data_IF_927231107446
#
_entry.id   IF_927231107446
#
_cell.length_a   1.000
_cell.length_b   1.000
_cell.length_c   1.000
_cell.angle_alpha   90.00
_cell.angle_beta   90.00
_cell.angle_gamma   90.00
#
_symmetry.space_group_name_H-M   'P 1'
#
loop_
_entity.id
_entity.type
_entity.pdbx_description
1 polymer ?
#
# COMPACT_ATOMS: atom_id res chain seq x y z
N UNK A 1 -31.32 7.62 78.80
CA UNK A 1 -29.74 7.63 78.54
C UNK A 1 -29.48 7.27 77.54
N UNK A 2 -29.28 8.27 76.56
CA UNK A 2 -29.18 8.31 74.62
C UNK A 2 -28.04 7.02 74.54
N UNK A 3 -28.87 6.18 73.43
CA UNK A 3 -27.86 5.39 72.46
C UNK A 3 -28.21 5.77 71.15
N UNK A 4 -27.10 6.67 70.61
CA UNK A 4 -26.97 6.95 69.24
C UNK A 4 -26.35 5.70 68.59
N UNK A 5 -27.02 5.42 67.30
CA UNK A 5 -26.72 4.63 66.22
C UNK A 5 -25.80 5.41 64.91
N UNK A 6 -24.90 5.57 64.93
CA UNK A 6 -24.19 6.29 63.65
C UNK A 6 -24.32 5.38 62.53
N UNK A 7 -25.06 5.62 61.47
CA UNK A 7 -24.44 5.01 60.55
C UNK A 7 -23.38 5.38 59.59
N UNK A 8 -22.38 4.17 59.42
CA UNK A 8 -21.07 4.59 58.42
C UNK A 8 -21.74 5.14 57.26
N UNK A 9 -21.32 5.96 56.14
CA UNK A 9 -21.24 6.27 54.53
C UNK A 9 -20.09 5.18 54.48
N UNK A 10 -20.35 4.02 53.90
CA UNK A 10 -18.94 3.59 52.86
C UNK A 10 -19.04 4.19 51.59
N UNK A 11 -17.76 5.24 51.31
CA UNK A 11 -17.74 5.96 50.34
C UNK A 11 -16.82 4.89 49.03
N UNK A 12 -17.77 4.18 48.51
CA UNK A 12 -17.49 3.83 47.06
C UNK A 12 -16.14 4.87 46.68
N UNK A 13 -14.69 4.58 46.36
CA UNK A 13 -13.77 4.77 45.65
C UNK A 13 -14.04 4.51 44.35
N UNK A 14 -14.88 4.90 43.40
CA UNK A 14 -14.31 4.80 42.07
C UNK A 14 -13.34 5.50 41.70
N UNK A 15 -12.28 4.55 41.27
CA UNK A 15 -11.27 4.86 40.80
C UNK A 15 -11.26 4.24 39.30
N UNK A 16 -11.66 5.73 38.48
CA UNK A 16 -11.34 5.77 37.28
C UNK A 16 -10.01 5.36 36.48
N UNK A 17 -9.94 4.16 36.36
CA UNK A 17 -8.46 3.95 35.72
C UNK A 17 -8.89 4.57 33.94
N UNK A 18 -8.36 5.84 34.14
CA UNK A 18 -8.10 6.15 33.03
C UNK A 18 -8.08 5.30 32.12
N UNK A 19 -8.31 5.18 30.45
CA UNK A 19 -7.80 4.38 29.65
C UNK A 19 -6.10 4.85 28.90
N UNK A 20 -5.14 3.65 29.48
CA UNK A 20 -3.89 4.25 29.00
C UNK A 20 -4.14 4.41 27.67
N UNK A 21 -4.30 5.82 27.07
CA UNK A 21 -3.94 5.96 25.67
C UNK A 21 -2.97 5.33 25.78
N UNK A 22 -2.36 4.44 24.57
CA UNK A 22 -1.66 4.35 23.50
C UNK A 22 -1.00 5.46 23.00
N UNK A 23 -0.52 6.11 23.40
CA UNK A 23 0.22 7.60 22.66
C UNK A 23 1.02 7.22 21.27
N UNK A 24 0.21 7.11 20.20
CA UNK A 24 0.89 6.68 18.69
C UNK A 24 2.05 7.13 19.12
N UNK A 25 3.47 6.79 19.27
CA UNK A 25 4.68 6.81 19.14
C UNK A 25 4.61 6.93 17.97
N UNK A 26 4.58 8.29 17.09
CA UNK A 26 4.67 7.92 15.59
C UNK A 26 6.45 7.92 15.35
N UNK A 27 7.01 7.28 14.39
CA UNK A 27 7.98 7.09 13.95
C UNK A 27 9.14 7.79 14.37
N UNK A 28 10.42 7.37 15.17
CA UNK A 28 11.47 7.65 15.58
C UNK A 28 12.48 8.89 14.82
N UNK A 29 12.13 9.64 14.92
CA UNK A 29 12.91 11.03 13.60
C UNK A 29 12.67 10.04 12.29
N UNK A 30 11.96 10.24 11.59
CA UNK A 30 11.82 9.81 9.74
C UNK A 30 13.18 10.58 9.06
N UNK A 31 13.28 12.10 9.43
CA UNK A 31 14.62 12.34 8.62
C UNK A 31 15.84 11.84 8.87
N UNK A 32 15.94 11.82 10.25
CA UNK A 32 17.44 10.86 10.06
C UNK A 32 17.57 9.75 10.02
N UNK A 33 16.26 8.69 10.25
CA UNK A 33 16.20 6.96 9.28
C UNK A 33 16.09 7.42 7.88
N UNK A 34 15.41 8.24 7.28
CA UNK A 34 15.78 8.53 6.06
C UNK A 34 17.18 9.22 5.44
N UNK A 35 17.67 9.85 6.10
CA UNK A 35 19.12 10.31 5.90
C UNK A 35 20.26 9.09 5.59
N UNK A 36 20.20 8.38 6.81
CA UNK A 36 20.72 6.52 6.80
C UNK A 36 20.57 5.82 5.88
N UNK A 37 18.79 5.63 5.84
CA UNK A 37 18.61 4.22 4.57
C UNK A 37 18.24 4.82 3.16
N UNK A 38 18.54 6.02 3.16
CA UNK A 38 18.17 6.88 1.23
C UNK A 38 19.44 7.81 1.29
N UNK A 39 20.70 7.96 1.99
CA UNK A 39 21.66 7.99 1.45
C UNK A 39 22.33 8.05 0.24
N UNK A 40 22.87 8.93 -0.49
CA UNK A 40 22.96 9.07 -1.49
C UNK A 40 21.92 9.00 -3.12
N UNK A 41 21.20 9.08 -2.25
CA UNK A 41 19.58 8.75 -3.83
C UNK A 41 18.53 9.92 -3.89
N UNK A 42 18.16 10.32 -4.76
CA UNK A 42 17.02 10.79 -4.55
C UNK A 42 15.99 9.94 -5.03
N UNK A 43 15.23 10.05 -3.41
CA UNK A 43 14.60 9.43 -2.84
C UNK A 43 13.13 9.95 -2.22
N UNK A 44 12.05 9.18 -1.92
CA UNK A 44 10.82 9.65 -1.04
C UNK A 44 10.57 9.02 -0.30
N UNK A 45 10.07 9.28 0.96
CA UNK A 45 9.69 8.43 1.63
C UNK A 45 8.04 8.83 2.23
N UNK A 46 7.01 8.40 2.48
CA UNK A 46 6.07 8.65 2.93
C UNK A 46 5.27 7.52 3.90
N UNK A 47 5.25 7.99 5.28
CA UNK A 47 4.91 7.01 6.33
C UNK A 47 3.29 7.52 6.69
N UNK A 48 2.30 6.72 7.16
CA UNK A 48 0.99 7.39 7.64
C UNK A 48 0.11 5.87 8.28
N UNK A 49 -0.27 5.88 9.91
CA UNK A 49 -1.05 5.44 10.70
C UNK A 49 -2.36 4.84 10.08
N UNK A 50 -2.40 3.42 9.78
CA UNK A 50 -3.70 3.16 9.17
C UNK A 50 -5.48 4.05 9.88
N UNK A 51 -4.78 4.70 10.80
CA UNK A 51 -6.37 5.30 11.76
C UNK A 51 -6.62 6.27 11.00
N UNK A 52 -7.74 6.53 10.76
CA UNK A 52 -8.71 7.63 9.87
C UNK A 52 -8.10 9.00 10.32
N UNK A 53 -7.72 9.83 10.22
CA UNK A 53 -7.72 10.99 10.06
C UNK A 53 -6.00 11.27 10.97
N UNK A 54 -5.21 10.53 10.62
CA UNK A 54 -3.67 9.97 11.17
C UNK A 54 -3.45 10.71 10.02
N UNK A 55 -1.90 11.62 10.31
CA UNK A 55 -1.21 12.85 9.27
C UNK A 55 -0.08 11.94 8.68
N UNK A 56 0.15 11.89 7.78
CA UNK A 56 1.79 11.58 7.40
C UNK A 56 2.85 12.61 7.78
N UNK A 57 3.83 11.68 7.86
CA UNK A 57 5.04 11.41 7.82
C UNK A 57 5.93 11.59 6.64
N UNK A 58 6.33 12.62 6.12
CA UNK A 58 7.04 13.06 4.82
C UNK A 58 8.36 12.90 5.10
N UNK A 59 8.63 12.68 4.08
CA UNK A 59 10.29 12.78 4.24
C UNK A 59 11.19 14.08 3.76
N UNK A 60 10.56 14.47 2.42
CA UNK A 60 10.10 15.87 2.02
C UNK A 60 8.88 16.47 1.43
N UNK A 61 8.46 16.86 1.58
CA UNK A 61 6.62 17.38 1.09
C UNK A 61 6.88 17.93 -0.27
N UNK A 62 8.31 18.45 -0.92
CA UNK A 62 7.72 18.91 -2.30
C UNK A 62 8.14 18.01 -3.39
N UNK A 63 9.29 16.78 -2.77
CA UNK A 63 9.74 15.43 -3.78
C UNK A 63 8.56 14.61 -3.38
N UNK A 64 8.13 14.38 -2.64
CA UNK A 64 6.97 13.49 -1.88
C UNK A 64 5.51 13.70 -3.05
N UNK A 65 5.31 15.25 -3.18
CA UNK A 65 4.33 15.55 -4.05
C UNK A 65 3.74 15.52 -5.33
N UNK A 66 5.83 14.94 -6.13
CA UNK A 66 5.92 14.99 -7.31
C UNK A 66 5.31 13.49 -8.07
N UNK A 67 4.14 13.91 -9.15
CA UNK A 67 3.44 12.51 -9.35
C UNK A 67 4.66 11.70 -10.37
N UNK A 68 4.39 10.01 -10.45
CA UNK A 68 5.48 9.15 -10.79
C UNK A 68 4.88 8.49 -11.93
N UNK A 69 5.40 7.80 -12.48
CA UNK A 69 4.71 6.32 -13.11
C UNK A 69 4.44 5.13 -12.14
N UNK A 70 3.52 4.78 -11.63
CA UNK A 70 3.07 3.47 -10.80
C UNK A 70 4.02 2.49 -10.89
N UNK A 71 4.10 1.92 -12.45
CA UNK A 71 4.53 1.22 -12.59
C UNK A 71 4.02 -0.65 -12.42
N UNK A 72 4.37 -1.78 -11.62
CA UNK A 72 3.86 -2.86 -11.26
C UNK A 72 2.85 -2.28 -9.86
N UNK A 73 3.11 -1.40 -9.64
CA UNK A 73 1.58 -0.71 -8.23
C UNK A 73 0.79 -1.14 -8.52
N UNK A 74 0.60 -0.57 -9.52
CA UNK A 74 -0.58 -0.35 -10.39
C UNK A 74 -1.34 -1.71 -10.58
N UNK A 75 -0.68 -2.92 -10.36
CA UNK A 75 -1.69 -4.19 -10.17
C UNK A 75 -2.57 -4.36 -8.87
N UNK A 76 -1.90 -3.59 -7.89
CA UNK A 76 -3.02 -3.58 -6.74
C UNK A 76 -4.47 -3.22 -6.78
N UNK A 77 -4.65 -1.52 -7.70
CA UNK A 77 -5.54 -1.39 -7.91
C UNK A 77 -6.64 -2.12 -9.18
N UNK A 78 -5.91 -2.26 -9.92
CA UNK A 78 -6.21 -3.62 -10.92
C UNK A 78 -6.63 -4.94 -10.44
N UNK A 79 -6.07 -5.32 -9.60
CA UNK A 79 -6.88 -6.44 -8.64
C UNK A 79 -8.12 -5.94 -8.11
N UNK A 80 -8.51 -5.20 -7.42
CA UNK A 80 -9.33 -4.66 -6.73
C UNK A 80 -10.78 -4.89 -8.03
N UNK A 81 -10.45 -4.00 -8.68
CA UNK A 81 -11.35 -3.70 -9.88
C UNK A 81 -11.48 -4.99 -10.35
N UNK A 82 -10.63 -5.68 -10.42
CA UNK A 82 -11.38 -7.13 -11.29
C UNK A 82 -11.68 -7.94 -11.00
N UNK A 83 -11.50 -8.52 -9.18
CA UNK A 83 -12.53 -8.75 -7.79
C UNK A 83 -14.05 -8.44 -8.18
N UNK A 84 -13.98 -6.96 -7.86
CA UNK A 84 -15.49 -6.03 -7.80
C UNK A 84 -16.33 -6.12 -9.21
N UNK A 85 -15.80 -6.26 -10.08
CA UNK A 85 -16.53 -6.80 -11.43
C UNK A 85 -16.37 -8.36 -11.52
N UNK A 86 -15.98 -9.16 -10.83
CA UNK A 86 -16.42 -10.53 -11.45
C UNK A 86 -15.18 -11.11 -12.36
N UNK A 87 -14.34 -10.19 -12.87
CA UNK A 87 -13.94 -10.43 -14.27
C UNK A 87 -12.82 -11.75 -13.91
N UNK A 88 -12.40 -12.01 -12.31
CA UNK A 88 -12.12 -13.18 -12.11
C UNK A 88 -12.46 -13.20 -10.59
N UNK A 89 -12.84 -14.35 -10.15
CA UNK A 89 -13.86 -14.78 -8.89
C UNK A 89 -12.58 -14.59 -7.46
N UNK A 90 -11.54 -15.14 -7.53
CA UNK A 90 -10.31 -14.62 -6.73
C UNK A 90 -9.07 -14.52 -7.07
N UNK A 91 -8.39 -14.11 -6.11
CA UNK A 91 -6.95 -14.09 -6.69
C UNK A 91 -5.64 -15.09 -7.70
N UNK A 92 -6.36 -16.51 -6.86
CA UNK A 92 -5.82 -17.38 -7.62
C UNK A 92 -6.48 -18.35 -8.80
N UNK A 93 -7.44 -18.32 -8.73
CA UNK A 93 -8.04 -18.23 -10.18
C UNK A 93 -7.43 -18.29 -11.40
N UNK A 94 -7.02 -18.43 -12.30
CA UNK A 94 -5.87 -18.44 -13.29
C UNK A 94 -6.61 -17.73 -14.39
N UNK A 95 -6.17 -16.73 -15.09
CA UNK A 95 -6.24 -15.60 -16.17
C UNK A 95 -5.93 -16.74 -17.31
N UNK A 96 -5.94 -16.60 -18.43
CA UNK A 96 -5.54 -16.84 -19.22
C UNK A 96 -5.32 -15.50 -20.44
N UNK A 97 -4.65 -15.20 -21.66
CA UNK A 97 -4.51 -14.55 -22.39
C UNK A 97 -5.33 -14.79 -24.07
N UNK A 98 -6.21 -13.73 -23.99
CA UNK A 98 -6.87 -13.98 -25.52
C UNK A 98 -7.05 -13.12 -26.60
N UNK A 99 -6.55 -13.61 -27.71
CA UNK A 99 -5.78 -14.69 -27.85
C UNK A 99 -4.47 -14.93 -27.11
N UNK A 100 -4.00 -16.39 -27.34
CA UNK A 100 -3.06 -17.06 -26.27
C UNK A 100 -1.65 -16.68 -27.71
N UNK A 101 -0.81 -16.53 -26.97
CA UNK A 101 0.79 -15.97 -27.44
C UNK A 101 1.27 -17.15 -26.99
N UNK A 102 2.51 -17.53 -28.09
CA UNK A 102 3.34 -18.37 -27.89
C UNK A 102 4.37 -18.29 -26.64
N UNK A 103 4.61 -19.70 -25.51
CA UNK A 103 4.93 -19.27 -24.30
C UNK A 103 3.90 -18.56 -23.54
N UNK A 104 2.81 -18.77 -23.64
CA UNK A 104 1.55 -18.68 -22.51
C UNK A 104 1.47 -20.06 -21.46
N UNK A 105 1.63 -19.97 -20.26
CA UNK A 105 0.92 -21.26 -19.40
C UNK A 105 -0.56 -21.37 -19.85
N UNK A 106 -0.39 -22.91 -20.53
CA UNK A 106 -1.48 -23.33 -21.37
C UNK A 106 -2.87 -23.40 -20.21
N UNK A 107 -2.55 -23.65 -18.69
CA UNK A 107 -3.29 -23.58 -17.42
C UNK A 107 -3.34 -22.33 -16.90
N UNK A 108 -3.18 -20.76 -17.62
CA UNK A 108 -3.33 -19.72 -17.62
C UNK A 108 -2.29 -19.34 -16.01
N UNK A 109 -2.21 -18.00 -15.60
CA UNK A 109 -1.51 -17.52 -14.47
C UNK A 109 -2.55 -16.62 -13.58
N UNK A 110 -2.34 -16.93 -12.18
CA UNK A 110 -3.27 -16.18 -11.00
C UNK A 110 -2.86 -14.91 -10.91
N UNK A 111 -3.71 -14.24 -10.57
CA UNK A 111 -2.98 -12.64 -10.13
C UNK A 111 -1.96 -12.68 -8.91
N UNK A 112 -2.05 -13.59 -8.19
CA UNK A 112 -1.13 -13.74 -6.91
C UNK A 112 0.12 -13.97 -7.37
N UNK A 113 0.52 -15.09 -8.35
CA UNK A 113 1.69 -15.51 -9.11
C UNK A 113 2.15 -14.51 -9.98
N UNK A 114 0.90 -13.65 -10.94
CA UNK A 114 1.31 -13.09 -11.65
C UNK A 114 2.14 -11.79 -11.18
N UNK A 115 1.83 -11.21 -9.90
CA UNK A 115 2.63 -9.87 -8.91
C UNK A 115 3.90 -10.40 -8.51
N UNK A 116 3.87 -11.67 -8.22
CA UNK A 116 4.80 -12.58 -7.27
C UNK A 116 6.24 -12.31 -8.55
N UNK A 117 6.05 -12.78 -9.19
CA UNK A 117 6.56 -13.36 -10.56
C UNK A 117 7.19 -12.57 -11.75
N UNK A 118 6.25 -11.48 -11.43
CA UNK A 118 6.53 -10.17 -12.61
C UNK A 118 5.69 -10.31 -13.82
N UNK A 119 4.96 -11.26 -14.22
CA UNK A 119 4.06 -11.88 -15.30
C UNK A 119 3.67 -10.21 -15.92
N UNK A 120 3.50 -9.22 -16.24
CA UNK A 120 2.91 -8.08 -16.87
C UNK A 120 1.55 -8.63 -17.18
N UNK A 121 1.64 -9.32 -18.51
CA UNK A 121 0.81 -9.52 -19.31
C UNK A 121 -0.28 -9.97 -18.25
N UNK A 122 -0.85 -10.41 -17.52
CA UNK A 122 -1.81 -11.09 -16.72
C UNK A 122 -2.57 -9.67 -16.31
N UNK A 123 -2.14 -8.81 -15.95
CA UNK A 123 -2.48 -7.28 -15.65
C UNK A 123 -3.31 -6.76 -16.95
N UNK A 124 -2.29 -6.62 -18.00
CA UNK A 124 -2.81 -6.16 -19.25
C UNK A 124 -4.15 -6.83 -20.12
N UNK A 125 -4.12 -8.43 -19.88
CA UNK A 125 -5.40 -8.78 -20.08
C UNK A 125 -6.59 -8.45 -18.93
N UNK A 126 -6.34 -8.82 -17.44
CA UNK A 126 -7.41 -7.75 -16.77
C UNK A 126 -8.15 -6.53 -17.09
N UNK A 127 -6.43 -5.18 -17.53
CA UNK A 127 -7.50 -4.86 -17.74
C UNK A 127 -8.37 -4.32 -19.37
N UNK A 128 -7.72 -4.85 -19.98
CA UNK A 128 -8.22 -5.27 -21.30
C UNK A 128 -9.75 -5.88 -21.21
N UNK A 129 -10.21 -6.91 -19.90
CA UNK A 129 -11.25 -7.32 -19.96
C UNK A 129 -12.69 -6.82 -18.85
N UNK A 130 -11.58 -5.63 -18.38
CA UNK A 130 -12.84 -4.40 -17.46
C UNK A 130 -13.14 -3.60 -18.97
N UNK A 131 -11.91 -3.60 -19.96
CA UNK A 131 -12.25 -2.03 -20.58
C UNK A 131 -11.86 -0.94 -20.13
N UNK A 132 -11.18 0.12 -20.91
CA UNK A 132 -10.62 0.80 -20.70
C UNK A 132 -11.13 2.08 -20.44
N UNK A 133 -12.47 2.45 -20.71
CA UNK A 133 -13.27 3.68 -19.83
C UNK A 133 -14.03 2.44 -18.61
N UNK A 134 -14.04 1.97 -18.23
CA UNK A 134 -14.38 1.09 -16.98
C UNK A 134 -13.56 0.82 -16.29
N UNK A 135 -12.55 0.90 -16.45
CA UNK A 135 -10.98 0.78 -16.04
C UNK A 135 -10.76 2.22 -15.29
N UNK A 136 -10.84 3.23 -16.11
CA UNK A 136 -10.18 4.36 -15.98
C UNK A 136 -11.29 5.24 -14.82
N UNK A 137 -12.52 5.17 -15.08
CA UNK A 137 -13.45 5.32 -14.23
C UNK A 137 -13.34 4.75 -13.03
N UNK A 138 -12.86 3.73 -12.75
CA UNK A 138 -13.16 2.62 -11.49
C UNK A 138 -11.69 3.32 -10.61
N UNK A 139 -10.32 4.08 -11.63
CA UNK A 139 -9.42 4.36 -10.62
C UNK A 139 -9.59 5.76 -10.44
N UNK A 140 -10.52 6.65 -10.84
CA UNK A 140 -10.75 7.80 -10.89
C UNK A 140 -12.14 7.96 -9.32
N UNK A 141 -12.71 6.96 -9.20
CA UNK A 141 -13.36 6.82 -8.25
C UNK A 141 -12.30 6.18 -7.15
N UNK A 142 -11.56 5.95 -7.60
CA UNK A 142 -10.57 5.09 -6.25
C UNK A 142 -9.82 6.60 -5.72
N UNK A 143 -9.84 7.62 -6.94
CA UNK A 143 -8.86 8.96 -6.38
C UNK A 143 -7.73 7.95 -6.40
N UNK A 144 -7.34 7.80 -7.40
CA UNK A 144 -5.91 7.05 -8.12
C UNK A 144 -4.76 7.93 -8.90
N UNK A 145 -4.30 8.48 -8.55
CA UNK A 145 -3.73 9.13 -9.27
C UNK A 145 -3.72 10.64 -10.15
N UNK A 146 -3.75 10.53 -10.98
CA UNK A 146 -3.77 11.86 -11.76
C UNK A 146 -5.09 11.53 -13.12
N UNK A 147 -5.94 10.33 -12.97
CA UNK A 147 -6.23 9.39 -13.76
C UNK A 147 -7.93 10.62 -13.84
N UNK A 148 -8.55 11.23 -12.54
CA UNK A 148 -9.09 11.74 -12.83
C UNK A 148 -8.95 13.41 -13.76
N UNK A 149 -7.94 14.07 -13.43
CA UNK A 149 -7.34 15.53 -13.61
C UNK A 149 -7.41 14.80 -15.81
N UNK A 150 -6.43 13.80 -15.91
CA UNK A 150 -6.42 13.66 -17.49
C UNK A 150 -7.66 13.16 -18.17
N UNK A 151 -8.57 12.75 -18.10
CA UNK A 151 -10.01 12.83 -18.44
C UNK A 151 -10.12 11.63 -19.91
N UNK A 152 -8.96 10.90 -19.78
CA UNK A 152 -8.67 9.71 -21.21
C UNK A 152 -8.90 8.67 -20.60
N UNK A 153 -9.56 7.45 -21.07
CA UNK A 153 -9.45 6.53 -21.14
C UNK A 153 -8.19 5.74 -21.24
N UNK A 154 -7.66 4.67 -20.00
CA UNK A 154 -6.50 4.17 -20.31
C UNK A 154 -6.76 3.03 -21.47
N UNK A 155 -6.28 2.74 -22.32
CA UNK A 155 -5.75 1.86 -23.53
C UNK A 155 -5.58 0.47 -23.19
N UNK A 156 -4.32 0.79 -22.46
CA UNK A 156 -3.16 0.09 -21.30
C UNK A 156 -3.64 -0.19 -20.17
N UNK A 157 -3.02 -0.57 -19.42
CA UNK A 157 -3.09 -0.85 -18.00
C UNK A 157 -2.50 0.48 -17.27
N UNK A 158 -1.56 1.52 -18.27
CA UNK A 158 -0.79 2.73 -17.27
C UNK A 158 -1.25 4.00 -18.68
N UNK A 159 -1.57 3.53 -19.77
CA UNK A 159 -1.78 4.93 -20.65
C UNK A 159 -2.66 4.83 -21.45
N UNK A 160 -2.55 5.96 -22.03
CA UNK A 160 -4.13 6.22 -23.32
C UNK A 160 -3.18 5.87 -24.13
N UNK A 161 -4.54 6.43 -25.55
CA UNK A 161 -4.23 5.96 -26.69
C UNK A 161 -3.04 6.72 -27.45
N UNK A 162 -2.88 8.02 -26.88
CA UNK A 162 -1.54 9.00 -27.01
C UNK A 162 -0.37 8.74 -26.63
N UNK A 163 -0.39 7.56 -25.63
CA UNK A 163 0.77 7.17 -24.96
C UNK A 163 1.20 7.52 -23.61
N UNK A 164 0.46 9.06 -23.16
CA UNK A 164 0.45 9.70 -21.68
C UNK A 164 -0.03 8.57 -20.85
N UNK A 165 1.31 8.61 -20.08
CA UNK A 165 0.71 7.67 -18.57
C UNK A 165 0.30 7.97 -17.84
N UNK A 166 -0.59 7.30 -17.24
CA UNK A 166 -1.36 7.38 -15.63
C UNK A 166 0.33 7.90 -14.60
N UNK A 167 -0.17 9.11 -14.06
CA UNK A 167 1.28 9.28 -13.05
C UNK A 167 0.47 9.49 -11.17
N UNK A 168 1.15 9.13 -10.32
CA UNK A 168 0.68 9.17 -9.07
C UNK A 168 1.76 9.53 -7.95
N UNK A 169 1.51 10.31 -6.75
CA UNK A 169 2.71 10.85 -6.18
C UNK A 169 2.76 9.70 -4.89
N UNK A 170 4.52 9.33 -3.97
CA UNK A 170 4.11 8.93 -3.06
C UNK A 170 3.07 8.92 -1.96
N UNK A 171 2.60 10.33 -1.62
CA UNK A 171 1.35 10.66 -0.73
C UNK A 171 0.50 10.27 -1.15
N UNK A 172 0.25 10.54 -2.54
CA UNK A 172 -1.51 9.52 -3.26
C UNK A 172 -1.79 7.92 -2.95
N UNK A 173 -0.17 7.46 -2.85
CA UNK A 173 0.25 6.19 -2.48
C UNK A 173 -0.22 5.95 -1.78
N UNK A 174 -0.27 6.42 -0.50
CA UNK A 174 -0.10 6.04 1.04
C UNK A 174 -1.35 6.52 1.11
N UNK A 175 -2.31 7.42 0.68
CA UNK A 175 -3.71 7.90 0.65
C UNK A 175 -4.47 6.84 0.00
N UNK A 176 -4.06 6.00 -0.68
CA UNK A 176 -4.97 5.20 -1.77
C UNK A 176 -4.48 3.23 -0.60
N UNK A 177 -3.44 3.54 -0.24
CA UNK A 177 -3.00 2.14 0.48
C UNK A 177 -3.86 1.75 1.88
N UNK A 178 -3.89 3.15 2.59
CA UNK A 178 -4.42 3.72 4.08
C UNK A 178 -6.05 3.10 3.33
N UNK A 179 -6.96 3.65 1.82
CA UNK A 179 -8.01 3.56 1.50
C UNK A 179 -8.45 2.23 1.73
N UNK A 180 -7.66 0.93 1.31
CA UNK A 180 -7.72 0.04 0.81
C UNK A 180 -7.35 -0.81 1.88
N UNK A 181 -6.60 -0.94 2.65
CA UNK A 181 -6.90 -1.70 4.31
C UNK A 181 -7.87 -1.24 5.00
N UNK A 182 -8.53 0.16 4.81
CA UNK A 182 -10.05 0.17 5.64
C UNK A 182 -10.92 -0.58 5.11
N UNK A 183 -10.64 -0.96 4.00
CA UNK A 183 -11.98 -1.19 3.33
C UNK A 183 -12.95 -0.28 2.47
N UNK A 184 -12.58 1.16 2.68
CA UNK A 184 -12.97 2.57 2.63
C UNK A 184 -12.78 3.04 1.04
N UNK A 185 -12.43 2.03 -0.47
CA UNK A 185 -12.54 1.89 -1.28
C UNK A 185 -13.71 2.00 -2.17
N UNK A 186 -14.17 2.81 -3.21
CA UNK A 186 -15.80 2.45 -3.45
C UNK A 186 -16.45 0.83 -4.48
N UNK A 187 -15.74 0.03 -3.37
CA UNK A 187 -16.04 -1.33 -3.94
C UNK A 187 -16.10 -2.12 -3.27
N UNK A 188 -16.31 -3.33 -2.95
CA UNK A 188 -16.71 -4.32 -2.09
C UNK A 188 -15.85 -4.54 -1.17
N UNK A 189 -15.91 -4.38 0.14
CA UNK A 189 -15.10 -4.79 1.41
C UNK A 189 -14.33 -5.90 1.21
N UNK A 190 -14.82 -7.17 0.74
CA UNK A 190 -14.66 -8.52 0.14
C UNK A 190 -13.41 -8.35 -0.95
N UNK A 191 -13.72 -7.95 -2.25
CA UNK A 191 -12.68 -7.33 -3.12
C UNK A 191 -11.91 -6.35 -2.54
N UNK A 192 -12.20 -5.57 -1.93
CA UNK A 192 -10.40 -5.19 -0.97
C UNK A 192 -9.82 -5.98 -0.10
N UNK A 193 -10.49 -6.47 1.17
CA UNK A 193 -9.72 -7.25 1.57
C UNK A 193 -8.95 -9.29 0.35
N UNK A 194 -9.44 -9.43 -0.24
CA UNK A 194 -9.39 -10.16 -1.64
C UNK A 194 -7.83 -9.98 -2.04
N UNK A 195 -8.12 -8.35 -2.69
CA UNK A 195 -7.03 -7.87 -3.45
C UNK A 195 -5.88 -7.98 -2.59
N UNK A 196 -5.62 -7.63 -1.17
CA UNK A 196 -4.77 -7.68 -0.33
C UNK A 196 -3.68 -8.72 -0.58
N UNK A 197 -4.39 -9.76 -0.82
CA UNK A 197 -3.58 -10.69 -1.04
C UNK A 197 -2.58 -11.18 -2.23
N UNK A 198 -2.85 -10.40 -2.83
CA UNK A 198 -1.75 -9.95 -4.29
C UNK A 198 -0.25 -9.51 -3.58
N UNK A 199 -0.54 -8.78 -2.48
CA UNK A 199 0.93 -8.25 -1.73
C UNK A 199 1.80 -9.06 -1.09
N UNK A 200 2.87 -9.40 -1.57
CA UNK A 200 4.29 -9.91 -1.26
C UNK A 200 3.97 -10.22 0.32
N UNK A 201 4.12 -10.83 1.20
CA UNK A 201 3.92 -10.72 2.52
C UNK A 201 5.57 -11.55 3.03
N UNK A 202 5.99 -10.79 4.39
CA UNK A 202 7.02 -11.37 5.27
C UNK A 202 7.03 -11.03 6.45
N UNK A 203 6.94 -12.12 7.54
CA UNK A 203 7.02 -11.74 8.58
C UNK A 203 8.45 -12.28 9.64
N UNK A 204 8.66 -10.66 10.20
CA UNK A 204 10.32 -10.51 10.56
C UNK A 204 10.01 -10.34 12.79
N UNK A 205 9.79 -11.60 13.10
CA UNK A 205 9.82 -11.40 14.40
C UNK A 205 8.41 -11.06 14.64
N UNK A 206 8.03 -10.41 15.07
CA UNK A 206 6.51 -9.98 15.57
C UNK A 206 5.95 -9.38 14.83
N UNK A 207 6.84 -8.47 13.86
CA UNK A 207 6.05 -7.71 12.34
C UNK A 207 5.72 -8.43 11.40
N UNK A 208 4.28 -8.23 10.46
CA UNK A 208 4.07 -8.57 9.42
C UNK A 208 4.48 -7.57 8.22
N UNK A 209 5.31 -7.80 7.30
CA UNK A 209 5.32 -6.18 6.08
C UNK A 209 4.37 -7.00 5.02
N UNK A 210 3.57 -6.46 4.19
CA UNK A 210 2.62 -6.39 2.91
C UNK A 210 2.88 -5.37 1.92
N UNK A 211 3.59 -5.92 1.07
CA UNK A 211 4.18 -4.79 0.42
C UNK A 211 4.46 -5.06 -1.82
N UNK A 212 3.91 -4.13 -2.40
CA UNK A 212 4.40 -4.58 -3.84
C UNK A 212 5.55 -3.48 -3.98
N UNK A 213 6.31 -4.08 -5.02
CA UNK A 213 7.71 -3.40 -5.23
C UNK A 213 7.12 -2.77 -6.94
N UNK A 214 7.54 -2.29 -7.65
CA UNK A 214 7.73 -2.03 -9.33
C UNK A 214 8.48 -0.88 -9.59
N UNK A 215 9.43 -1.19 -10.91
CA UNK A 215 10.43 -0.24 -11.44
C UNK A 215 10.06 -0.16 -12.84
N UNK A 216 9.93 1.28 -13.47
CA UNK A 216 10.23 1.66 -14.85
C UNK A 216 10.46 3.06 -14.98
N UNK A 217 11.00 3.35 -16.24
CA UNK A 217 10.87 4.80 -15.86
C UNK A 217 12.07 5.71 -15.64
N UNK A 218 13.06 4.69 -14.61
CA UNK A 218 14.22 5.42 -14.27
C UNK A 218 13.23 5.50 -12.35
N UNK A 219 12.04 4.93 -11.99
CA UNK A 219 11.28 4.89 -10.75
C UNK A 219 11.63 3.54 -10.27
N UNK A 220 11.75 3.30 -9.29
CA UNK A 220 11.57 2.16 -8.31
C UNK A 220 10.77 2.53 -6.84
N UNK A 221 9.64 2.04 -7.00
CA UNK A 221 8.83 1.85 -5.84
C UNK A 221 8.69 0.26 -5.00
N UNK A 222 8.21 0.73 -3.60
CA UNK A 222 8.49 0.38 -2.63
C UNK A 222 7.14 0.54 -1.78
N UNK A 223 5.75 -0.05 -2.24
CA UNK A 223 4.71 0.46 -1.35
C UNK A 223 3.93 -0.57 -0.25
N UNK A 224 3.10 -0.64 0.55
CA UNK A 224 2.32 -1.77 1.34
C UNK A 224 2.34 -0.97 2.91
N UNK A 225 2.45 -1.65 3.87
CA UNK A 225 2.07 -1.68 5.07
C UNK A 225 2.91 -2.98 6.22
N UNK A 226 2.92 -2.29 6.98
CA UNK A 226 3.32 -3.32 8.33
C UNK A 226 2.79 -2.88 9.37
N UNK A 227 2.27 -4.32 9.85
CA UNK A 227 1.22 -4.69 10.71
C UNK A 227 2.24 -5.10 11.99
N UNK A 228 2.17 -4.33 13.06
CA UNK A 228 3.18 -5.12 14.26
C UNK A 228 2.40 -4.51 15.18
N UNK A 229 2.15 -5.68 16.59
CA UNK A 229 0.94 -5.86 17.67
C UNK A 229 -0.29 -5.26 17.18
N UNK A 230 -1.04 -4.12 17.53
CA UNK A 230 -2.11 -3.01 16.80
C UNK A 230 -2.31 -2.11 16.54
N UNK A 231 -1.26 -2.02 15.67
CA UNK A 231 -0.64 -1.01 14.84
C UNK A 231 -0.36 -1.30 13.38
N UNK A 232 -0.90 -0.65 12.26
CA UNK A 232 -0.33 -0.84 10.78
C UNK A 232 -0.14 0.28 10.69
N UNK A 233 0.76 0.68 10.00
CA UNK A 233 1.90 1.60 9.19
C UNK A 233 1.49 1.63 7.82
N UNK A 234 1.23 2.56 7.24
CA UNK A 234 1.18 2.56 5.34
C UNK A 234 2.27 3.09 5.00
N UNK A 235 2.84 2.71 4.12
CA UNK A 235 3.94 3.20 3.55
C UNK A 235 4.10 3.11 1.67
N UNK A 236 5.27 4.28 1.56
CA UNK A 236 5.39 4.68 0.08
C UNK A 236 6.66 4.74 0.07
N UNK A 237 8.34 3.82 -0.51
CA UNK A 237 9.37 4.43 -1.01
C UNK A 237 9.13 5.20 -2.38
N UNK A 238 9.30 5.79 -3.06
CA UNK A 238 9.82 6.03 -4.48
C UNK A 238 11.37 6.91 -4.59
N UNK A 239 12.69 6.00 -5.30
CA UNK A 239 13.28 6.19 -5.88
C UNK A 239 13.90 6.73 -7.40
N UNK A 240 14.18 7.92 -7.58
CA UNK A 240 14.46 8.38 -8.89
C UNK A 240 15.59 8.23 -9.34
N UNK A 241 16.22 8.04 -10.17
CA UNK A 241 17.70 8.01 -10.97
C UNK A 241 17.79 7.23 -11.80
N UNK A 242 19.02 6.47 -12.71
CA UNK A 242 19.70 6.12 -13.13
C UNK A 242 19.79 4.42 -12.42
N UNK A 243 19.65 3.57 -13.21
CA UNK A 243 19.71 1.94 -12.51
C UNK A 243 19.14 1.54 -11.26
N UNK A 244 17.78 2.12 -10.92
CA UNK A 244 17.28 1.77 -9.74
C UNK A 244 16.57 0.32 -9.88
N UNK A 245 16.26 -0.56 -8.86
CA UNK A 245 15.82 -1.64 -8.67
C UNK A 245 15.09 -1.56 -7.73
N UNK A 246 14.00 -2.66 -8.15
CA UNK A 246 13.04 -2.58 -6.74
C UNK A 246 13.69 -3.44 -5.88
N UNK A 247 14.58 -4.67 -5.34
CA UNK A 247 15.63 -4.78 -4.49
C UNK A 247 15.68 -3.86 -3.89
N UNK A 248 16.74 -2.74 -4.53
CA UNK A 248 17.22 -1.45 -3.63
C UNK A 248 16.40 -0.89 -2.75
N UNK A 249 15.19 -0.30 -3.27
CA UNK A 249 14.29 0.41 -2.60
C UNK A 249 13.55 -0.38 -1.53
N UNK A 250 13.92 -1.69 -1.72
CA UNK A 250 12.90 -2.43 -0.30
C UNK A 250 13.65 -2.64 0.39
N UNK A 251 15.11 -3.05 0.13
CA UNK A 251 15.98 -3.07 1.56
C UNK A 251 16.20 -2.07 2.16
N UNK A 252 16.38 -0.72 1.16
CA UNK A 252 16.51 0.77 1.93
C UNK A 252 14.88 1.08 3.27
N UNK A 253 13.89 0.42 2.38
CA UNK A 253 12.83 0.51 3.00
C UNK A 253 12.85 -0.23 4.36
N UNK A 254 13.24 -1.37 4.01
CA UNK A 254 13.37 -2.24 5.20
C UNK A 254 14.37 -1.60 6.49
N UNK A 255 15.29 -1.52 6.18
CA UNK A 255 16.43 -0.42 7.19
C UNK A 255 15.80 0.62 7.69
N UNK A 256 14.86 1.38 6.79
CA UNK A 256 14.01 2.63 7.73
C UNK A 256 13.21 2.22 8.48
N UNK A 257 12.42 1.11 8.15
CA UNK A 257 12.07 0.66 9.40
C UNK A 257 12.13 0.22 10.19
N UNK A 258 13.49 -1.03 10.11
CA UNK A 258 14.12 -0.76 11.71
C UNK A 258 14.62 0.43 12.34
N UNK A 259 15.08 0.91 11.82
CA UNK A 259 15.54 2.32 12.52
C UNK A 259 14.18 2.75 12.99
N UNK A 260 13.53 2.79 12.71
CA UNK A 260 12.13 3.28 13.15
C UNK A 260 11.57 2.55 14.21
N UNK A 261 11.88 1.26 14.37
CA UNK A 261 11.47 0.30 15.41
C UNK A 261 9.90 -0.10 14.77
N UNK A 262 9.31 -0.16 13.51
CA UNK A 262 8.26 -0.45 13.02
C UNK A 262 8.54 -1.84 12.64
N UNK A 263 9.57 -2.70 12.55
CA UNK A 263 10.31 -3.69 12.63
C UNK A 263 11.41 -4.36 13.15
N UNK A 264 10.91 -5.59 13.83
CA UNK A 264 12.38 -6.30 14.28
C UNK A 264 14.23 -5.75 13.63
N UNK A 265 15.20 -5.31 14.35
CA UNK A 265 16.26 -5.30 13.43
C UNK A 265 16.50 -6.62 13.04
N UNK A 266 17.18 -6.45 11.91
CA UNK A 266 18.48 -7.92 11.24
C UNK A 266 18.81 -8.66 12.10
N UNK A 267 19.15 -9.72 12.49
CA UNK A 267 19.38 -10.86 13.20
C UNK A 267 20.75 -10.67 12.47
N UNK A 268 21.80 -10.89 13.72
CA UNK A 268 23.12 -11.06 13.08
C UNK A 268 23.13 -12.48 12.68
N UNK A 269 24.12 -12.65 11.35
CA UNK A 269 24.30 -13.55 10.71
C UNK A 269 25.31 -14.58 11.23
#
# INVERSE_FOLDING_TARGET
MSKGVRLGALALSATLAAPFGVRAEGPVDLASAFERAFSGSEACVVLRDVAPGAGAAVSDPQTCARRLPPCATLEVPATVIALDRGVTPDANAPVKRNPPQEGDPPEGVNLRDASRKQVGWVFEEVARRIGPEAFTRALAAMRYGDVEANGRPLERIDRDADGQGLSLSPIEQVDFLARLKRGELPTSAESQARAAEVLATERIGDATISWKSGACDGVAWSVGWVDRAQRSVIFAAAMTGQQRSTEEASERMKRLMSDLALIPPPQPK
#
